data_IF_037430565647
#
_entry.id   IF_037430565647
#
_cell.length_a   1.000
_cell.length_b   1.000
_cell.length_c   1.000
_cell.angle_alpha   90.00
_cell.angle_beta   90.00
_cell.angle_gamma   90.00
#
_symmetry.space_group_name_H-M   'P 1'
#
loop_
_entity.id
_entity.type
_entity.pdbx_description
1 polymer ?
#
# COMPACT_ATOMS: atom_id res chain seq x y z
N UNK A 1 -23.07 -64.67 -75.05
CA UNK A 1 -24.04 -64.24 -74.65
C UNK A 1 -24.20 -63.91 -73.28
N UNK A 2 -23.79 -63.02 -72.50
CA UNK A 2 -23.82 -62.75 -71.20
C UNK A 2 -24.22 -61.02 -71.05
N UNK A 3 -25.25 -60.79 -70.56
CA UNK A 3 -25.63 -59.27 -70.35
C UNK A 3 -24.79 -58.57 -68.92
N UNK A 4 -24.36 -57.60 -69.00
CA UNK A 4 -23.98 -57.30 -67.89
C UNK A 4 -25.16 -56.20 -67.49
N UNK A 5 -25.46 -56.46 -66.33
CA UNK A 5 -26.52 -55.17 -65.75
C UNK A 5 -25.90 -54.26 -64.48
N UNK A 6 -25.75 -52.91 -65.51
CA UNK A 6 -25.03 -51.74 -64.55
C UNK A 6 -25.36 -51.13 -63.39
N UNK A 7 -25.42 -51.42 -62.13
CA UNK A 7 -26.37 -50.98 -61.02
C UNK A 7 -25.82 -49.33 -60.95
N UNK A 8 -26.50 -48.38 -61.18
CA UNK A 8 -26.61 -47.19 -60.80
C UNK A 8 -26.97 -46.64 -59.02
N UNK A 9 -25.60 -46.87 -58.47
CA UNK A 9 -26.47 -45.67 -57.37
C UNK A 9 -26.67 -44.76 -57.09
N UNK A 10 -27.76 -44.25 -56.95
CA UNK A 10 -28.13 -43.01 -56.14
C UNK A 10 -27.91 -42.63 -54.61
N UNK A 11 -27.18 -41.32 -54.72
CA UNK A 11 -26.29 -41.07 -53.74
C UNK A 11 -27.68 -40.08 -53.43
N UNK A 12 -28.13 -40.99 -52.76
CA UNK A 12 -29.39 -39.42 -52.12
C UNK A 12 -28.82 -38.57 -51.04
N UNK A 13 -28.32 -37.24 -51.34
CA UNK A 13 -28.13 -36.63 -50.40
C UNK A 13 -29.62 -35.80 -49.58
N UNK A 14 -29.12 -36.19 -47.94
CA UNK A 14 -29.89 -35.81 -47.04
C UNK A 14 -30.20 -34.11 -46.82
N UNK A 15 -31.23 -33.75 -47.15
CA UNK A 15 -31.21 -32.59 -47.10
C UNK A 15 -31.46 -32.34 -45.47
N UNK A 16 -29.88 -31.45 -45.14
CA UNK A 16 -30.27 -31.26 -43.50
C UNK A 16 -31.70 -30.62 -43.19
N UNK A 17 -32.30 -30.96 -42.25
CA UNK A 17 -33.53 -30.14 -41.15
C UNK A 17 -33.07 -28.86 -40.36
N UNK A 18 -34.03 -28.18 -41.20
CA UNK A 18 -33.51 -26.75 -40.25
C UNK A 18 -33.48 -26.69 -38.25
N UNK A 19 -32.43 -26.46 -38.13
CA UNK A 19 -32.13 -26.40 -36.79
C UNK A 19 -32.97 -25.97 -35.88
N UNK A 20 -33.90 -27.13 -34.51
CA UNK A 20 -34.97 -26.14 -33.67
C UNK A 20 -34.69 -24.82 -33.56
N UNK A 21 -34.97 -23.89 -33.45
CA UNK A 21 -34.53 -23.15 -32.63
C UNK A 21 -34.43 -23.10 -31.60
N UNK A 22 -34.51 -24.10 -30.34
CA UNK A 22 -33.96 -24.16 -28.95
C UNK A 22 -33.12 -25.28 -29.41
N UNK A 23 -32.08 -25.52 -30.45
CA UNK A 23 -30.89 -25.75 -30.23
C UNK A 23 -29.89 -24.87 -31.05
N UNK A 24 -30.58 -23.63 -31.56
CA UNK A 24 -29.73 -22.37 -31.73
C UNK A 24 -29.57 -21.71 -30.98
N UNK A 25 -30.90 -21.48 -29.74
CA UNK A 25 -30.90 -20.96 -28.44
C UNK A 25 -29.38 -21.50 -27.55
N UNK A 26 -29.25 -23.32 -27.53
CA UNK A 26 -28.56 -23.76 -26.91
C UNK A 26 -27.03 -23.78 -27.16
N UNK A 27 -26.73 -24.14 -28.83
CA UNK A 27 -25.68 -23.25 -29.41
C UNK A 27 -25.24 -21.61 -28.81
N UNK A 28 -25.99 -21.03 -29.09
CA UNK A 28 -25.95 -19.70 -28.69
C UNK A 28 -25.23 -19.33 -27.00
N UNK A 29 -25.59 -20.04 -26.32
CA UNK A 29 -25.68 -20.02 -24.80
C UNK A 29 -24.59 -20.88 -24.60
N UNK A 30 -23.78 -21.71 -25.27
CA UNK A 30 -22.68 -23.22 -24.72
C UNK A 30 -21.27 -21.59 -25.47
N UNK A 31 -21.76 -21.16 -26.95
CA UNK A 31 -20.80 -20.27 -27.41
C UNK A 31 -20.69 -18.83 -26.05
N UNK A 32 -21.74 -18.21 -25.69
CA UNK A 32 -21.19 -17.52 -24.75
C UNK A 32 -21.11 -18.20 -23.61
N UNK A 33 -21.44 -19.21 -22.53
CA UNK A 33 -20.42 -19.42 -21.63
C UNK A 33 -19.11 -19.92 -21.63
N UNK A 34 -18.72 -20.45 -23.30
CA UNK A 34 -17.40 -20.60 -23.76
C UNK A 34 -16.45 -19.52 -24.05
N UNK A 35 -17.14 -18.16 -24.17
CA UNK A 35 -16.64 -16.84 -24.14
C UNK A 35 -16.46 -16.63 -22.91
N UNK A 36 -17.31 -16.17 -21.91
CA UNK A 36 -16.69 -15.93 -20.49
C UNK A 36 -15.93 -16.69 -20.12
N UNK A 37 -16.06 -18.16 -20.12
CA UNK A 37 -14.78 -18.75 -19.21
C UNK A 37 -13.59 -18.58 -20.06
N UNK A 38 -13.21 -18.22 -21.04
CA UNK A 38 -12.23 -17.84 -22.05
C UNK A 38 -11.51 -16.46 -21.09
N UNK A 39 -12.61 -15.09 -20.90
CA UNK A 39 -12.16 -14.29 -20.45
C UNK A 39 -11.94 -13.92 -18.95
N UNK A 40 -12.71 -14.78 -18.04
CA UNK A 40 -12.17 -15.06 -16.45
C UNK A 40 -11.23 -15.92 -16.43
N UNK A 41 -10.28 -16.71 -17.69
CA UNK A 41 -9.40 -17.34 -17.49
C UNK A 41 -8.03 -16.22 -17.59
N UNK A 42 -8.36 -15.24 -18.74
CA UNK A 42 -7.69 -14.26 -18.76
C UNK A 42 -7.51 -13.14 -17.57
N UNK A 43 -8.35 -12.83 -16.97
CA UNK A 43 -8.37 -12.48 -15.63
C UNK A 43 -7.94 -12.60 -14.64
N UNK A 44 -8.29 -14.24 -14.41
CA UNK A 44 -7.32 -14.84 -13.70
C UNK A 44 -5.39 -15.04 -13.59
N UNK A 45 -5.38 -15.44 -15.11
CA UNK A 45 -3.94 -15.47 -15.21
C UNK A 45 -3.33 -13.77 -15.15
N UNK A 46 -4.40 -12.86 -15.39
CA UNK A 46 -3.45 -11.54 -15.36
C UNK A 46 -3.47 -11.08 -13.60
N UNK A 47 -4.11 -11.37 -13.11
CA UNK A 47 -3.67 -11.14 -11.60
C UNK A 47 -3.10 -11.86 -11.14
N UNK A 48 -2.56 -13.81 -11.30
CA UNK A 48 -1.60 -14.28 -11.03
C UNK A 48 -0.06 -13.58 -11.67
N UNK A 49 0.07 -13.18 -12.71
CA UNK A 49 1.07 -12.57 -13.30
C UNK A 49 1.62 -11.22 -12.40
N UNK A 50 0.00 -10.35 -12.17
CA UNK A 50 0.55 -9.35 -11.01
C UNK A 50 1.17 -9.83 -9.70
N UNK A 51 0.57 -10.74 -9.21
CA UNK A 51 0.41 -10.94 -7.50
C UNK A 51 1.59 -11.85 -7.37
N UNK A 52 1.50 -13.11 -7.97
CA UNK A 52 2.61 -13.98 -8.06
C UNK A 52 3.80 -13.73 -8.52
N UNK A 53 3.91 -13.21 -9.55
CA UNK A 53 5.38 -13.48 -10.81
C UNK A 53 6.39 -11.90 -10.50
N UNK A 54 5.02 -10.72 -9.88
CA UNK A 54 5.34 -9.36 -9.64
C UNK A 54 5.54 -8.74 -11.02
N UNK A 55 5.04 -9.25 -12.40
CA UNK A 55 5.41 -8.63 -13.55
C UNK A 55 4.12 -8.20 -14.13
N UNK A 56 3.80 -6.67 -13.51
CA UNK A 56 2.60 -6.13 -14.36
C UNK A 56 2.34 -5.37 -15.69
N UNK A 57 3.54 -5.68 -16.55
CA UNK A 57 3.69 -5.60 -17.79
C UNK A 57 3.53 -7.13 -18.40
N UNK A 58 3.83 -7.63 -17.92
CA UNK A 58 2.78 -9.23 -18.91
C UNK A 58 1.30 -9.13 -18.37
N UNK A 59 1.51 -8.74 -16.99
CA UNK A 59 -0.53 -8.80 -16.46
C UNK A 59 -1.23 -8.10 -17.91
N UNK A 60 -0.13 -6.67 -18.12
CA UNK A 60 -0.98 -5.74 -18.93
C UNK A 60 -1.43 -6.43 -20.10
N UNK A 61 -0.55 -7.32 -20.93
CA UNK A 61 -0.36 -7.76 -22.36
C UNK A 61 -2.25 -8.70 -21.56
N UNK A 62 -2.16 -9.27 -20.86
CA UNK A 62 -3.62 -10.31 -20.63
C UNK A 62 -4.26 -10.01 -20.45
N UNK A 63 -4.63 -8.69 -19.68
CA UNK A 63 -5.72 -8.01 -19.26
C UNK A 63 -6.19 -7.37 -20.39
N UNK A 64 -5.58 -6.63 -21.39
CA UNK A 64 -6.19 -6.22 -22.71
C UNK A 64 -6.29 -6.68 -23.58
N UNK A 65 -6.07 -8.36 -23.79
CA UNK A 65 -6.55 -9.18 -24.34
C UNK A 65 -8.15 -9.51 -23.96
N UNK A 66 -8.09 -9.73 -22.92
CA UNK A 66 -9.30 -9.96 -22.08
C UNK A 66 -10.52 -8.97 -22.28
N UNK A 67 -9.85 -7.82 -22.29
CA UNK A 67 -10.81 -5.75 -22.46
C UNK A 67 -11.30 -6.00 -23.76
N UNK A 68 -10.15 -6.63 -24.92
CA UNK A 68 -10.69 -6.53 -26.57
C UNK A 68 -11.83 -7.68 -26.50
N UNK A 69 -11.83 -8.57 -25.80
CA UNK A 69 -12.78 -9.71 -26.06
C UNK A 69 -14.41 -9.38 -25.64
N UNK A 70 -13.98 -8.49 -24.42
CA UNK A 70 -15.07 -7.72 -23.74
C UNK A 70 -14.87 -6.59 -22.70
N UNK A 71 -14.77 -5.39 -23.60
CA UNK A 71 -15.16 -4.24 -23.40
C UNK A 71 -15.63 -3.81 -22.09
N UNK A 72 -16.87 -4.53 -22.10
CA UNK A 72 -17.59 -3.86 -20.45
C UNK A 72 -17.41 -5.07 -18.82
N UNK A 73 -16.51 -5.30 -19.40
CA UNK A 73 -15.98 -6.59 -18.30
C UNK A 73 -15.29 -6.25 -16.72
N UNK A 74 -16.52 -5.62 -16.03
CA UNK A 74 -15.91 -4.76 -14.85
C UNK A 74 -14.85 -5.50 -14.02
N UNK A 75 -14.84 -6.77 -13.64
CA UNK A 75 -13.18 -7.29 -13.27
C UNK A 75 -12.27 -7.47 -14.31
N UNK A 76 -12.46 -6.98 -15.27
CA UNK A 76 -11.36 -6.51 -16.36
C UNK A 76 -10.76 -5.51 -16.50
N UNK A 77 -11.77 -4.43 -15.82
CA UNK A 77 -11.25 -2.92 -16.13
C UNK A 77 -10.64 -2.38 -14.77
N UNK A 78 -11.36 -3.15 -13.41
CA UNK A 78 -10.76 -3.17 -12.31
C UNK A 78 -9.53 -3.52 -11.93
N UNK A 79 -9.49 -4.83 -12.40
CA UNK A 79 -7.90 -5.26 -13.06
C UNK A 79 -7.17 -4.19 -13.73
N UNK A 80 -7.44 -4.38 -14.59
CA UNK A 80 -7.04 -3.25 -15.40
C UNK A 80 -6.27 -1.52 -15.00
N UNK A 81 -6.97 -1.51 -14.00
CA UNK A 81 -6.87 0.05 -13.42
C UNK A 81 -5.61 -0.38 -12.35
N UNK A 82 -6.05 -1.28 -11.60
CA UNK A 82 -5.17 -1.82 -10.69
C UNK A 82 -3.16 -1.99 -11.34
N UNK A 83 -3.50 -2.53 -11.89
CA UNK A 83 -2.19 -2.97 -13.60
C UNK A 83 -1.69 -1.41 -13.41
N UNK A 84 -2.63 -0.74 -13.67
CA UNK A 84 -1.52 0.36 -14.29
C UNK A 84 -1.45 1.65 -13.14
N UNK A 85 -1.98 1.65 -11.69
CA UNK A 85 -1.28 1.94 -10.73
C UNK A 85 -0.01 1.35 -10.47
N UNK A 86 0.51 -0.26 -10.46
CA UNK A 86 2.02 -0.75 -10.06
C UNK A 86 2.98 0.08 -11.85
N UNK A 87 2.19 0.66 -12.64
CA UNK A 87 3.28 0.91 -13.65
C UNK A 87 3.10 2.28 -13.44
N UNK A 88 2.45 2.85 -12.44
CA UNK A 88 2.62 4.62 -12.51
C UNK A 88 1.78 5.45 -13.51
N UNK A 89 0.99 4.51 -14.32
CA UNK A 89 0.10 5.20 -15.19
C UNK A 89 -1.56 5.36 -14.60
N UNK A 90 -1.65 6.39 -13.86
CA UNK A 90 -2.76 6.82 -13.30
C UNK A 90 -4.05 7.54 -14.13
N UNK A 91 -3.47 8.24 -15.32
CA UNK A 91 -4.15 8.36 -16.28
C UNK A 91 -4.76 7.42 -16.87
N UNK A 92 -4.10 6.36 -16.92
CA UNK A 92 -5.11 5.22 -17.68
C UNK A 92 -5.78 4.16 -16.79
N UNK A 93 -5.56 4.47 -15.46
CA UNK A 93 -5.95 3.55 -14.23
C UNK A 93 -7.19 4.74 -13.86
N UNK A 94 -7.50 5.84 -13.87
CA UNK A 94 -8.39 6.33 -13.82
C UNK A 94 -9.57 6.22 -14.87
N UNK A 95 -9.07 6.13 -16.04
CA UNK A 95 -10.38 5.70 -16.88
C UNK A 95 -10.85 4.55 -17.16
N UNK A 96 -10.03 3.92 -16.85
CA UNK A 96 -10.33 2.20 -16.40
C UNK A 96 -11.60 1.89 -14.92
N UNK A 97 -11.34 2.68 -13.98
CA UNK A 97 -12.35 2.85 -13.20
C UNK A 97 -13.29 3.61 -12.96
N UNK A 98 -13.53 4.32 -13.79
CA UNK A 98 -14.11 5.53 -14.40
C UNK A 98 -15.05 4.75 -15.31
N UNK A 99 -15.29 3.93 -16.11
CA UNK A 99 -15.46 3.23 -16.79
C UNK A 99 -16.25 2.15 -16.44
N UNK A 100 -15.85 1.48 -15.29
CA UNK A 100 -16.61 0.34 -14.42
C UNK A 100 -17.35 1.30 -13.56
N UNK A 101 -16.87 2.22 -13.20
CA UNK A 101 -18.48 3.47 -12.41
C UNK A 101 -19.07 3.45 -13.25
N UNK A 102 -18.91 3.79 -14.54
CA UNK A 102 -20.52 4.08 -15.77
C UNK A 102 -21.25 2.96 -15.98
N UNK A 103 -20.47 1.92 -15.69
CA UNK A 103 -21.13 0.73 -15.81
C UNK A 103 -21.63 -0.10 -14.88
N UNK A 104 -21.58 0.08 -13.88
CA UNK A 104 -22.00 -0.24 -12.00
C UNK A 104 -21.67 0.86 -11.54
N UNK A 105 -22.42 2.17 -11.32
CA UNK A 105 -22.97 2.94 -10.59
C UNK A 105 -23.05 2.81 -8.88
N UNK A 106 -23.86 1.84 -8.63
CA UNK A 106 -24.15 1.24 -7.45
C UNK A 106 -23.33 0.07 -6.97
N UNK A 107 -22.26 -0.33 -7.64
CA UNK A 107 -21.47 -1.21 -7.45
C UNK A 107 -22.16 -2.43 -6.85
N UNK A 108 -23.28 -2.70 -7.73
CA UNK A 108 -23.51 -4.63 -7.26
C UNK A 108 -23.25 -5.57 -7.87
N UNK A 109 -22.55 -4.73 -9.62
CA UNK A 109 -21.92 -5.93 -10.18
C UNK A 109 -20.20 -6.27 -9.48
N UNK A 110 -19.50 -5.40 -9.36
CA UNK A 110 -18.20 -5.74 -8.76
C UNK A 110 -17.74 -4.96 -7.53
N UNK A 111 -18.56 -4.55 -6.39
CA UNK A 111 -18.44 -3.92 -5.66
C UNK A 111 -17.86 -2.89 -5.73
N UNK A 112 -17.00 -2.09 -4.20
CA UNK A 112 -16.84 -0.55 -3.83
C UNK A 112 -15.41 -0.23 -4.90
N UNK A 113 -14.45 -1.22 -4.77
CA UNK A 113 -12.93 -1.23 -5.07
C UNK A 113 -13.22 0.38 -6.20
N UNK A 114 -13.66 -0.01 -7.59
CA UNK A 114 -13.27 1.18 -8.10
C UNK A 114 -13.77 2.24 -7.69
N UNK A 115 -14.64 2.51 -6.89
CA UNK A 115 -14.91 4.03 -6.32
C UNK A 115 -14.18 4.22 -5.06
N UNK A 116 -13.52 3.17 -4.33
CA UNK A 116 -12.12 3.21 -3.29
C UNK A 116 -11.14 3.70 -4.56
N UNK A 117 -10.25 3.25 -5.08
CA UNK A 117 -9.60 3.67 -5.74
C UNK A 117 -9.77 5.05 -6.39
N UNK A 118 -11.10 5.60 -7.11
CA UNK A 118 -11.41 6.63 -7.75
C UNK A 118 -11.06 7.83 -6.91
N UNK A 119 -11.26 7.33 -5.55
CA UNK A 119 -11.19 8.47 -3.85
C UNK A 119 -9.76 9.05 -4.12
N UNK A 120 -9.15 7.38 -3.97
CA UNK A 120 -7.41 8.06 -3.36
C UNK A 120 -6.60 8.48 -4.39
N UNK A 121 -7.23 8.26 -5.44
CA UNK A 121 -6.09 9.18 -7.05
C UNK A 121 -6.99 9.90 -7.23
N UNK A 122 -7.39 10.76 -6.26
CA UNK A 122 -8.22 12.26 -7.53
C UNK A 122 -7.90 12.87 -7.43
N UNK A 123 -7.31 13.69 -8.62
CA UNK A 123 -6.73 14.61 -9.00
C UNK A 123 -7.48 16.23 -8.74
N UNK A 124 -8.79 15.79 -8.88
CA UNK A 124 -9.81 16.94 -9.11
C UNK A 124 -10.74 17.54 -7.94
N UNK A 125 -9.65 17.06 -6.81
CA UNK A 125 -9.77 17.51 -5.22
C UNK A 125 -10.82 17.28 -4.28
N UNK A 126 -10.81 17.26 -2.92
CA UNK A 126 -11.05 16.49 -2.09
C UNK A 126 -13.06 16.46 -1.75
N UNK A 127 -13.27 17.87 -2.97
CA UNK A 127 -14.73 17.30 -3.06
C UNK A 127 -15.03 16.43 -3.76
N UNK A 128 -14.72 16.21 -4.87
CA UNK A 128 -14.64 15.11 -5.90
C UNK A 128 -14.55 13.30 -5.13
N UNK A 129 -13.24 13.71 -4.43
CA UNK A 129 -13.29 12.58 -3.79
C UNK A 129 -14.09 11.98 -2.55
N UNK A 130 -14.36 12.92 -1.86
CA UNK A 130 -15.58 12.65 -0.84
C UNK A 130 -16.78 12.48 -1.84
N UNK A 131 -17.21 12.57 -2.86
CA UNK A 131 -17.94 11.90 -3.86
C UNK A 131 -18.32 9.96 -4.54
N UNK A 132 -16.97 10.06 -4.35
CA UNK A 132 -16.56 8.66 -4.80
C UNK A 132 -16.56 7.37 -3.50
N UNK A 133 -15.87 8.25 -2.22
CA UNK A 133 -16.32 7.76 -1.36
C UNK A 133 -17.30 7.22 -0.47
N UNK A 134 -18.06 8.44 -1.01
CA UNK A 134 -19.89 8.22 -0.25
C UNK A 134 -20.25 7.49 -1.06
N UNK A 135 -19.72 7.24 -2.50
CA UNK A 135 -20.55 5.62 -3.08
C UNK A 135 -19.67 4.43 -2.79
N UNK A 136 -18.73 4.43 -2.35
CA UNK A 136 -17.83 3.46 -1.77
C UNK A 136 -19.00 2.86 -0.45
N UNK A 137 -18.95 3.81 0.53
CA UNK A 137 -19.36 3.80 1.75
C UNK A 137 -20.79 2.97 1.78
N UNK A 138 -21.59 3.80 1.04
CA UNK A 138 -23.33 3.70 0.99
C UNK A 138 -23.34 2.11 0.49
N UNK A 139 -22.60 1.67 -0.46
CA UNK A 139 -22.54 0.30 -0.86
C UNK A 139 -22.00 -0.40 0.02
N UNK A 140 -21.02 -0.63 1.21
CA UNK A 140 -20.69 -1.52 1.76
C UNK A 140 -20.90 -1.60 3.48
N UNK A 141 -22.03 0.09 3.43
CA UNK A 141 -22.81 -0.10 4.80
C UNK A 141 -23.69 -1.11 4.22
N UNK A 142 -24.20 -1.65 3.25
CA UNK A 142 -25.69 -2.35 2.77
C UNK A 142 -24.74 -3.60 3.48
N UNK A 143 -23.82 -4.01 2.60
CA UNK A 143 -22.90 -5.57 2.82
C UNK A 143 -22.92 -5.73 3.99
N UNK A 144 -21.95 -4.88 4.84
CA UNK A 144 -21.80 -4.91 6.07
C UNK A 144 -23.11 -5.72 7.15
N UNK A 145 -24.01 -4.37 6.96
CA UNK A 145 -25.80 -4.62 7.40
C UNK A 145 -26.38 -6.04 6.86
N UNK A 146 -26.08 -6.51 6.12
CA UNK A 146 -26.72 -7.38 5.56
C UNK A 146 -25.88 -8.83 5.82
N UNK A 147 -24.58 -8.76 6.26
CA UNK A 147 -23.62 -9.54 6.64
C UNK A 147 -23.83 -10.16 8.39
N UNK A 148 -24.34 -8.87 8.60
CA UNK A 148 -24.49 -9.26 10.55
C UNK A 148 -23.73 -9.29 11.26
N UNK A 149 -23.42 -10.10 11.97
CA UNK A 149 -22.51 -10.75 12.94
C UNK A 149 -21.08 -11.70 12.38
N UNK A 150 -21.01 -11.92 10.44
CA UNK A 150 -20.26 -12.48 10.51
C UNK A 150 -18.91 -12.36 10.04
N UNK A 151 -17.68 -13.05 10.89
CA UNK A 151 -17.11 -12.64 10.81
C UNK A 151 -15.89 -12.16 9.44
N UNK A 152 -16.59 -12.13 8.73
CA UNK A 152 -15.87 -11.59 7.23
C UNK A 152 -15.46 -10.06 7.72
N UNK A 153 -13.95 -9.92 7.66
CA UNK A 153 -13.63 -8.70 8.53
C UNK A 153 -13.52 -7.63 6.93
N UNK A 154 -13.41 -8.12 5.62
CA UNK A 154 -12.89 -7.44 4.72
C UNK A 154 -13.83 -6.69 4.45
N UNK A 155 -14.78 -6.42 4.52
CA UNK A 155 -15.65 -5.55 4.08
C UNK A 155 -15.64 -4.11 5.09
N UNK A 156 -15.90 -5.21 6.40
CA UNK A 156 -15.93 -4.10 7.54
C UNK A 156 -14.21 -2.97 7.59
N UNK A 157 -13.40 -3.76 6.67
CA UNK A 157 -12.51 -2.67 6.91
C UNK A 157 -11.95 -2.31 5.85
N UNK A 158 -12.68 -1.98 5.18
CA UNK A 158 -13.01 -1.56 3.96
C UNK A 158 -13.55 -0.47 4.34
N UNK A 159 -14.77 -0.34 4.91
CA UNK A 159 -15.59 0.60 4.92
C UNK A 159 -14.97 1.72 6.21
N UNK A 160 -14.13 1.01 7.77
CA UNK A 160 -13.63 1.12 8.41
C UNK A 160 -12.40 2.27 7.19
N UNK A 161 -11.36 2.05 6.47
CA UNK A 161 -10.42 2.90 6.23
C UNK A 161 -11.14 4.03 5.04
N UNK A 162 -12.34 3.17 4.33
CA UNK A 162 -12.70 4.78 3.41
C UNK A 162 -13.47 5.81 4.56
N UNK A 163 -14.05 5.42 5.50
CA UNK A 163 -14.32 6.69 6.47
C UNK A 163 -13.42 7.70 6.48
N UNK A 164 -11.94 6.58 7.48
CA UNK A 164 -10.72 6.84 7.77
C UNK A 164 -10.35 7.94 6.78
N UNK A 165 -10.02 7.81 5.52
CA UNK A 165 -9.91 8.53 4.32
C UNK A 165 -10.68 9.60 3.95
N UNK A 166 -12.41 9.65 4.29
CA UNK A 166 -12.52 10.89 4.14
C UNK A 166 -12.86 11.56 5.38
N UNK A 167 -12.37 11.24 6.40
CA UNK A 167 -11.89 12.29 7.75
C UNK A 167 -10.47 12.74 7.40
N UNK A 168 -9.56 12.36 6.61
CA UNK A 168 -8.47 12.89 6.44
C UNK A 168 -8.89 13.94 5.60
N UNK A 169 -9.02 13.58 4.33
CA UNK A 169 -9.87 14.69 3.28
C UNK A 169 -10.06 15.97 4.54
N UNK A 170 -11.34 15.85 5.30
CA UNK A 170 -12.02 16.83 5.48
C UNK A 170 -10.63 17.72 6.44
N UNK A 171 -9.60 16.79 7.10
CA UNK A 171 -8.10 17.06 7.89
C UNK A 171 -7.75 18.06 6.82
N UNK A 172 -8.07 17.91 5.53
CA UNK A 172 -6.82 18.32 4.94
C UNK A 172 -7.24 19.53 3.77
N UNK A 173 -7.70 18.74 2.31
CA UNK A 173 -7.95 19.55 1.39
C UNK A 173 -9.20 20.42 1.52
N UNK A 174 -10.49 20.24 2.55
CA UNK A 174 -11.66 20.39 3.26
C UNK A 174 -11.80 20.97 4.32
N UNK A 175 -10.26 21.45 5.09
CA UNK A 175 -10.07 21.66 6.47
C UNK A 175 -10.80 23.21 6.73
N UNK A 176 -10.78 24.15 5.71
CA UNK A 176 -11.79 25.43 6.03
C UNK A 176 -12.95 25.28 5.48
N UNK A 177 -13.74 23.80 5.52
CA UNK A 177 -15.39 24.02 5.36
C UNK A 177 -15.67 24.38 6.92
N UNK A 178 -16.82 25.04 7.29
CA UNK A 178 -17.90 25.32 8.38
C UNK A 178 -17.89 24.16 9.46
N UNK A 179 -18.35 22.98 8.38
CA UNK A 179 -18.21 21.72 8.88
C UNK A 179 -17.54 20.20 9.16
N UNK A 180 -16.40 21.40 8.64
CA UNK A 180 -15.18 20.00 8.61
C UNK A 180 -14.96 19.19 10.45
N UNK A 181 -15.21 19.91 11.13
CA UNK A 181 -14.47 19.31 12.43
C UNK A 181 -15.92 18.18 12.96
N UNK A 182 -16.93 18.59 12.64
CA UNK A 182 -18.35 17.67 12.84
C UNK A 182 -18.00 16.87 12.06
N UNK A 183 -17.80 16.49 10.59
CA UNK A 183 -17.24 15.61 9.79
C UNK A 183 -16.67 15.12 10.35
N UNK A 184 -15.63 15.13 10.50
CA UNK A 184 -14.16 14.02 11.22
C UNK A 184 -14.43 13.33 11.97
N UNK A 185 -15.51 14.17 12.77
CA UNK A 185 -16.08 13.49 14.14
C UNK A 185 -17.28 12.48 14.06
N UNK A 186 -17.54 12.48 12.88
CA UNK A 186 -18.71 12.32 12.44
C UNK A 186 -18.60 10.10 11.91
N UNK A 187 -17.41 10.59 10.91
CA UNK A 187 -16.53 9.51 10.05
C UNK A 187 -15.90 8.46 11.11
N UNK A 188 -14.96 8.83 12.10
CA UNK A 188 -14.03 8.55 12.74
C UNK A 188 -15.13 7.85 14.17
N UNK A 189 -15.88 8.60 14.11
CA UNK A 189 -17.21 7.59 15.31
C UNK A 189 -17.72 6.11 14.46
N UNK A 190 -18.00 6.92 13.21
CA UNK A 190 -18.35 5.21 12.67
C UNK A 190 -17.16 4.68 12.36
N UNK A 191 -16.03 5.12 11.92
CA UNK A 191 -15.06 3.79 11.68
C UNK A 191 -14.85 3.24 13.40
N UNK A 192 -14.81 3.59 14.11
CA UNK A 192 -14.50 2.77 15.54
C UNK A 192 -15.89 2.09 15.81
N UNK A 193 -17.07 2.45 15.16
CA UNK A 193 -18.45 1.55 16.03
C UNK A 193 -18.46 0.13 14.98
N UNK A 194 -17.73 0.11 12.98
CA UNK A 194 -17.34 -0.61 12.97
C UNK A 194 -15.97 -1.80 12.72
N UNK A 195 -14.90 -0.90 13.48
CA UNK A 195 -14.06 -1.72 13.73
C UNK A 195 -13.48 -0.98 15.21
N UNK A 196 -13.59 -1.40 16.17
CA UNK A 196 -12.52 -0.86 17.51
C UNK A 196 -11.38 -1.05 17.63
N UNK A 197 -11.03 -1.34 16.76
CA UNK A 197 -9.01 -2.02 17.50
C UNK A 197 -8.77 -1.38 16.49
N UNK A 198 -8.88 -1.09 15.26
CA UNK A 198 -8.42 -0.96 13.89
C UNK A 198 -7.55 0.11 14.07
N UNK A 199 -5.96 -0.55 14.31
CA UNK A 199 -4.94 0.85 14.26
C UNK A 199 -5.17 1.75 13.19
N UNK A 200 -5.21 1.72 12.06
CA UNK A 200 -5.94 3.24 11.09
C UNK A 200 -7.55 4.05 11.46
N UNK A 201 -8.25 3.44 11.92
CA UNK A 201 -8.80 3.97 12.60
C UNK A 201 -8.40 4.80 14.01
N UNK A 202 -8.05 4.60 14.92
CA UNK A 202 -7.08 5.02 16.14
C UNK A 202 -6.27 5.80 15.67
N UNK A 203 -5.32 5.74 14.75
CA UNK A 203 -4.65 6.42 14.55
C UNK A 203 -4.92 8.01 13.93
N UNK A 204 -5.47 7.58 12.94
CA UNK A 204 -6.66 8.96 12.11
C UNK A 204 -7.68 9.93 13.37
N UNK A 205 -7.94 8.86 14.57
CA UNK A 205 -8.71 9.16 15.45
C UNK A 205 -7.31 10.51 16.03
N UNK A 206 -6.51 9.90 16.39
CA UNK A 206 -5.23 10.73 16.86
C UNK A 206 -4.92 11.85 16.19
N UNK A 207 -4.94 12.24 15.18
CA UNK A 207 -4.85 13.06 14.06
C UNK A 207 -6.02 13.94 14.40
N UNK A 208 -6.97 13.47 14.73
CA UNK A 208 -8.44 14.79 14.61
C UNK A 208 -8.31 15.20 15.90
N UNK A 209 -7.60 14.49 17.03
CA UNK A 209 -7.38 14.91 18.42
C UNK A 209 -6.24 15.98 18.28
N UNK A 210 -5.19 15.88 17.84
CA UNK A 210 -3.74 16.95 17.55
C UNK A 210 -4.12 18.17 17.18
N UNK A 211 -5.30 17.95 15.93
CA UNK A 211 -5.75 19.10 15.60
C UNK A 211 -6.44 19.87 16.19
N UNK A 212 -7.70 18.86 17.18
CA UNK A 212 -8.36 20.22 18.06
C UNK A 212 -7.63 20.52 19.11
N UNK A 213 -6.50 20.08 19.20
CA UNK A 213 -5.51 20.26 20.47
C UNK A 213 -5.84 19.60 21.82
N UNK A 214 -5.56 18.34 21.60
CA UNK A 214 -6.22 17.49 22.73
C UNK A 214 -4.86 16.42 22.68
N UNK A 215 -3.39 16.48 23.29
CA UNK A 215 -2.66 16.16 23.04
C UNK A 215 -3.08 14.54 23.95
N UNK A 216 -4.11 14.64 25.07
CA UNK A 216 -3.91 13.68 25.86
C UNK A 216 -5.20 12.39 25.45
N UNK A 217 -5.58 12.91 24.61
CA UNK A 217 -6.65 12.14 24.15
C UNK A 217 -6.52 11.51 23.12
N UNK A 218 -5.08 12.38 22.33
CA UNK A 218 -4.27 11.32 21.00
C UNK A 218 -3.15 10.53 21.71
N UNK A 219 -2.94 10.78 22.58
CA UNK A 219 -1.92 9.44 23.29
C UNK A 219 -2.69 8.86 23.70
N UNK A 220 -3.87 9.04 24.09
CA UNK A 220 -4.86 7.45 24.36
C UNK A 220 -5.31 6.49 22.99
N UNK A 221 -5.34 7.44 22.11
CA UNK A 221 -5.99 6.65 20.97
C UNK A 221 -4.59 6.23 20.29
N UNK A 222 -3.44 6.66 20.19
CA UNK A 222 -2.21 5.79 20.04
C UNK A 222 -1.31 4.70 20.87
N UNK A 223 -1.49 4.67 22.61
CA UNK A 223 -1.28 3.52 22.69
C UNK A 223 -2.47 2.42 22.31
N UNK A 224 -3.81 2.34 21.95
CA UNK A 224 -4.40 1.59 22.12
C UNK A 224 -4.22 1.21 20.69
N UNK A 225 -3.86 2.38 19.83
CA UNK A 225 -3.60 1.46 18.21
C UNK A 225 -2.04 0.62 18.46
N UNK A 226 -1.14 0.91 19.04
CA UNK A 226 0.17 0.38 19.49
C UNK A 226 -0.45 -0.99 20.14
N UNK A 227 -1.06 -1.27 21.08
CA UNK A 227 -1.60 -1.97 21.71
C UNK A 227 -2.43 -3.44 21.24
N UNK A 228 -2.36 -3.40 19.65
CA UNK A 228 -3.10 -4.07 18.68
C UNK A 228 -2.24 -4.63 18.33
N UNK A 229 -1.08 -4.45 17.81
CA UNK A 229 0.31 -5.07 17.08
C UNK A 229 1.94 -5.70 17.94
N UNK A 230 1.78 -4.24 18.87
CA UNK A 230 2.90 -4.26 19.58
C UNK A 230 3.40 -5.60 20.34
N UNK A 231 4.40 -5.84 20.07
CA UNK A 231 4.59 -7.44 20.40
C UNK A 231 4.42 -8.55 19.80
N UNK A 232 3.60 -8.89 18.66
CA UNK A 232 3.41 -10.01 17.32
C UNK A 232 4.98 -10.17 17.27
N UNK A 233 4.94 -11.37 16.45
CA UNK A 233 5.93 -11.49 15.61
C UNK A 233 5.69 -11.38 14.17
N UNK A 234 7.11 -10.68 13.76
CA UNK A 234 6.99 -10.26 12.00
C UNK A 234 6.45 -11.63 11.23
N UNK A 235 5.41 -10.70 10.54
CA UNK A 235 4.33 -12.11 9.26
C UNK A 235 3.01 -12.24 10.49
N UNK A 236 3.03 -11.60 11.38
CA UNK A 236 1.27 -11.64 11.96
C UNK A 236 0.47 -10.78 11.12
N UNK A 237 -0.54 -11.17 10.34
CA UNK A 237 -1.72 -10.27 9.69
C UNK A 237 -1.76 -8.95 10.61
N UNK A 238 -1.78 -9.01 11.67
CA UNK A 238 -2.42 -7.76 12.34
C UNK A 238 -1.45 -6.51 12.44
N UNK A 239 -0.19 -7.08 11.91
CA UNK A 239 0.79 -5.75 12.34
C UNK A 239 0.47 -5.14 10.86
N UNK A 240 0.13 -4.02 11.16
CA UNK A 240 -0.10 -2.89 10.21
C UNK A 240 1.42 -3.02 8.89
N UNK A 241 0.99 -2.75 7.90
CA UNK A 241 2.17 -2.55 6.56
C UNK A 241 3.66 -1.47 7.11
N UNK A 242 4.48 -1.91 6.88
CA UNK A 242 5.97 -0.54 6.88
C UNK A 242 5.22 0.90 6.50
N UNK A 243 4.51 1.16 5.61
CA UNK A 243 4.26 2.65 5.43
C UNK A 243 3.25 3.03 6.44
N UNK A 244 2.59 2.39 6.71
CA UNK A 244 1.53 2.72 8.30
C UNK A 244 2.09 3.22 9.33
N UNK A 245 3.15 1.94 9.97
CA UNK A 245 4.02 1.91 11.02
C UNK A 245 5.30 3.10 11.12
N UNK A 246 5.62 3.27 9.51
CA UNK A 246 6.74 4.76 9.46
C UNK A 246 5.70 6.21 9.88
N UNK A 247 4.72 6.07 9.13
CA UNK A 247 3.88 7.21 9.51
C UNK A 247 3.22 7.27 11.08
N UNK A 248 2.81 6.26 11.67
CA UNK A 248 2.27 6.44 13.21
C UNK A 248 3.42 6.68 14.01
N UNK A 249 5.02 6.49 13.39
CA UNK A 249 6.15 7.24 14.35
C UNK A 249 5.81 8.34 14.30
N UNK A 250 5.78 9.45 13.85
CA UNK A 250 5.61 10.48 13.07
C UNK A 250 4.39 11.00 14.11
N UNK A 251 2.99 10.50 14.75
CA UNK A 251 2.25 10.68 15.35
C UNK A 251 2.59 10.63 16.77
N UNK A 252 3.43 9.64 17.15
CA UNK A 252 3.87 9.17 18.30
C UNK A 252 4.87 10.64 18.83
N UNK A 253 5.64 11.05 17.75
CA UNK A 253 6.59 12.21 17.81
C UNK A 253 5.86 13.08 18.29
N UNK A 254 4.88 13.30 17.69
CA UNK A 254 4.25 14.74 17.66
C UNK A 254 3.55 15.04 19.22
N UNK A 255 3.19 13.51 19.67
CA UNK A 255 2.10 13.14 20.92
C UNK A 255 3.63 13.48 21.82
N UNK A 256 5.15 13.45 21.79
CA UNK A 256 5.89 13.47 23.00
C UNK A 256 6.07 11.91 23.06
N UNK A 257 5.46 10.67 22.58
CA UNK A 257 5.55 9.45 22.61
C UNK A 257 6.41 8.75 22.02
N UNK A 258 8.10 9.31 22.66
CA UNK A 258 9.47 9.18 22.35
C UNK A 258 10.21 7.66 22.24
N UNK A 259 9.95 6.88 23.65
CA UNK A 259 9.93 5.99 23.93
C UNK A 259 9.24 4.80 22.55
N UNK A 260 7.98 4.86 22.44
CA UNK A 260 7.51 4.35 21.73
C UNK A 260 7.35 4.20 20.27
N UNK A 261 7.85 5.62 19.89
CA UNK A 261 8.17 5.97 18.66
C UNK A 261 9.97 5.32 17.90
N UNK A 262 10.37 4.94 18.96
CA UNK A 262 11.77 4.57 18.72
C UNK A 262 11.89 2.80 19.12
N UNK A 263 10.99 2.04 20.04
CA UNK A 263 10.46 0.87 19.85
C UNK A 263 10.05 0.40 18.69
N UNK A 264 9.42 1.23 17.68
CA UNK A 264 8.43 0.89 16.29
C UNK A 264 9.55 0.80 15.39
N UNK A 265 10.32 2.02 15.16
CA UNK A 265 11.53 2.57 14.49
C UNK A 265 13.00 1.50 14.55
N UNK A 266 13.50 0.86 15.71
CA UNK A 266 14.20 -0.20 15.70
C UNK A 266 13.73 -1.51 14.99
N UNK A 267 12.13 -1.81 15.60
CA UNK A 267 11.42 -2.58 14.50
C UNK A 267 11.41 -2.57 13.03
N UNK A 268 11.14 -1.29 12.50
CA UNK A 268 11.12 -1.18 11.33
C UNK A 268 12.31 -1.19 11.05
N UNK A 269 13.44 -0.77 11.56
CA UNK A 269 15.14 -1.30 10.90
C UNK A 269 15.32 -2.32 11.16
N UNK A 270 15.33 -3.63 11.56
CA UNK A 270 15.43 -4.76 11.50
C UNK A 270 14.44 -4.98 10.55
N UNK A 271 13.51 -4.84 10.26
CA UNK A 271 12.65 -5.33 8.71
C UNK A 271 13.27 -5.40 7.39
N UNK A 272 13.49 -3.47 7.28
CA UNK A 272 13.74 -3.00 6.14
C UNK A 272 14.77 -1.82 6.55
N UNK A 273 16.16 -2.09 6.46
CA UNK A 273 17.39 -0.57 7.13
C UNK A 273 17.32 -0.11 5.60
N UNK A 274 16.86 -0.30 4.66
CA UNK A 274 17.75 0.85 2.95
C UNK A 274 16.39 1.53 3.09
N UNK A 275 15.44 2.10 4.15
CA UNK A 275 14.41 3.59 3.64
C UNK A 275 15.21 4.44 4.19
N UNK A 276 15.37 5.72 3.65
CA UNK A 276 16.02 7.08 4.06
C UNK A 276 15.01 7.56 5.14
N UNK A 277 13.46 7.63 4.86
CA UNK A 277 12.69 8.05 5.38
C UNK A 277 12.70 7.37 7.08
N UNK A 278 13.17 6.36 7.36
CA UNK A 278 13.58 5.21 8.89
C UNK A 278 14.48 6.16 9.09
N UNK A 279 15.75 6.00 8.79
CA UNK A 279 16.91 7.11 9.37
C UNK A 279 16.70 8.04 9.80
N UNK A 280 15.87 9.15 8.43
CA UNK A 280 15.88 10.22 8.81
C UNK A 280 14.75 10.44 10.33
N UNK A 281 13.61 9.53 10.60
CA UNK A 281 13.12 10.03 11.43
C UNK A 281 13.47 9.32 12.92
N UNK A 282 14.20 8.73 12.83
CA UNK A 282 14.76 8.23 14.17
C UNK A 282 15.73 8.59 14.33
N UNK A 283 16.86 9.41 13.39
CA UNK A 283 17.47 10.67 13.90
C UNK A 283 16.94 11.62 14.21
N UNK A 284 15.70 12.32 13.89
CA UNK A 284 15.19 13.17 14.28
C UNK A 284 14.41 13.09 15.82
N UNK A 285 14.16 11.64 15.86
CA UNK A 285 13.08 11.61 17.19
C UNK A 285 14.87 11.46 18.46
N UNK A 286 15.49 10.69 17.56
CA UNK A 286 17.03 10.86 18.66
C UNK A 286 17.32 12.10 19.53
N UNK A 287 17.22 13.26 18.35
CA UNK A 287 17.48 14.52 18.64
C UNK A 287 16.90 15.28 19.47
N UNK A 288 15.48 15.07 19.50
CA UNK A 288 14.34 15.80 20.22
C UNK A 288 14.18 14.88 21.94
N UNK A 289 14.91 13.46 22.06
CA UNK A 289 15.33 13.40 23.14
C UNK A 289 16.38 13.84 24.07
N UNK A 290 17.16 13.63 23.20
CA UNK A 290 18.54 14.57 23.55
C UNK A 290 18.76 16.00 24.21
N UNK A 291 17.81 17.01 23.14
CA UNK A 291 17.00 17.95 23.52
C UNK A 291 16.27 17.91 25.02
N UNK A 292 15.52 17.35 25.21
CA UNK A 292 14.55 17.40 26.43
C UNK A 292 15.66 16.98 27.37
N UNK A 293 16.74 15.74 27.47
CA UNK A 293 17.36 15.40 28.70
C UNK A 293 18.16 16.66 28.63
N UNK A 294 18.60 17.44 28.48
CA UNK A 294 19.62 18.34 28.35
C UNK A 294 19.07 19.86 28.94
N UNK A 295 17.72 19.77 28.41
CA UNK A 295 16.77 20.87 29.28
C UNK A 295 16.45 20.88 30.32
N UNK A 296 15.79 19.47 30.92
CA UNK A 296 15.76 18.95 32.39
C UNK A 296 16.88 18.91 32.96
N UNK A 297 17.93 18.75 32.22
CA UNK A 297 19.46 18.88 33.72
C UNK A 297 19.85 17.87 34.01
N UNK A 298 19.37 16.66 33.43
CA UNK A 298 19.16 15.43 34.11
C UNK A 298 18.57 15.16 35.36
N UNK A 299 17.16 15.44 34.83
CA UNK A 299 15.77 15.71 36.08
C UNK A 299 15.29 14.55 35.88
N UNK A 300 15.36 13.69 35.42
CA UNK A 300 15.02 12.50 34.78
C UNK A 300 15.86 11.56 35.60
N UNK A 301 15.70 11.73 36.86
CA UNK A 301 16.32 10.49 38.12
C UNK A 301 14.81 9.59 37.73
N UNK A 302 15.11 8.52 37.05
CA UNK A 302 14.28 7.13 37.28
C UNK A 302 14.33 6.61 38.21
N UNK A 303 13.42 6.30 39.16
CA UNK A 303 12.94 6.24 40.59
C UNK A 303 13.95 5.01 41.15
N UNK A 304 14.55 4.10 40.04
CA UNK A 304 15.15 3.16 40.20
C UNK A 304 16.79 2.73 40.12
N UNK A 305 16.98 4.15 40.23
CA UNK A 305 18.62 3.90 40.25
C UNK A 305 19.48 2.91 38.99
N UNK A 306 19.00 3.06 37.53
CA UNK A 306 18.65 2.96 36.40
C UNK A 306 20.03 4.17 35.88
N UNK A 307 21.49 3.79 35.36
CA UNK A 307 22.04 4.45 34.37
C UNK A 307 21.25 5.88 33.68
N UNK A 308 21.37 7.11 34.10
CA UNK A 308 21.09 8.00 33.84
C UNK A 308 21.95 8.30 32.01
N UNK A 309 20.90 7.86 31.03
CA UNK A 309 20.81 8.22 29.42
C UNK A 309 21.86 9.78 29.38
N UNK A 310 22.86 9.63 29.11
CA UNK A 310 23.38 11.00 29.05
C UNK A 310 23.04 11.78 27.79
N UNK A 311 21.93 12.67 27.55
CA UNK A 311 22.02 13.31 26.28
C UNK A 311 22.82 13.75 25.42
N UNK A 312 24.67 14.03 25.91
CA UNK A 312 25.43 13.59 25.08
C UNK A 312 25.52 12.51 23.80
N UNK A 313 25.39 11.36 24.42
CA UNK A 313 25.30 10.18 24.11
C UNK A 313 24.23 9.50 23.08
N UNK A 314 22.83 10.11 23.39
CA UNK A 314 21.60 10.33 22.52
C UNK A 314 21.73 10.92 21.66
N UNK A 315 22.57 12.46 21.41
CA UNK A 315 22.78 13.24 20.29
C UNK A 315 23.79 12.95 19.52
N UNK A 316 24.87 11.33 19.88
CA UNK A 316 25.62 10.96 19.21
C UNK A 316 24.82 10.35 18.65
N UNK A 317 23.75 9.17 18.84
CA UNK A 317 23.29 8.16 18.18
C UNK A 317 22.53 9.03 17.01
N UNK A 318 21.86 10.11 17.28
CA UNK A 318 20.92 10.87 16.77
C UNK A 318 21.66 11.21 15.37
N UNK A 319 22.99 11.75 15.71
CA UNK A 319 24.33 11.72 14.38
C UNK A 319 24.65 10.09 13.63
N UNK A 320 24.37 9.14 14.15
CA UNK A 320 24.56 8.29 13.49
C UNK A 320 23.10 7.69 12.38
N UNK A 321 21.67 7.96 13.17
CA UNK A 321 20.97 7.70 12.39
C UNK A 321 20.86 8.92 11.43
N UNK A 322 21.32 10.20 11.45
CA UNK A 322 21.10 11.24 10.31
C UNK A 322 22.37 10.71 9.03
N UNK A 323 23.53 10.32 9.39
CA UNK A 323 24.37 9.56 8.39
C UNK A 323 23.74 8.39 7.49
N UNK A 324 23.75 7.85 8.54
CA UNK A 324 22.62 6.92 7.24
C UNK A 324 21.87 7.27 6.47
N UNK A 325 20.77 8.12 7.28
CA UNK A 325 19.84 8.73 5.89
C UNK A 325 20.68 9.18 4.74
N UNK A 326 21.55 10.35 5.50
CA UNK A 326 22.26 10.94 4.03
C UNK A 326 23.67 9.97 3.35
N UNK A 327 23.85 8.74 3.31
CA UNK A 327 24.44 8.02 2.81
C UNK A 327 23.27 7.35 1.99
N UNK A 328 21.96 6.96 2.69
CA UNK A 328 21.01 6.29 1.84
C UNK A 328 20.17 7.05 0.39
N UNK A 329 20.47 8.45 1.02
CA UNK A 329 19.89 9.86 0.29
C UNK A 329 20.76 9.76 -0.84
N UNK A 330 22.23 9.76 -0.53
CA UNK A 330 23.03 9.84 -1.90
C UNK A 330 23.11 8.60 -3.00
N UNK A 331 22.82 7.56 -1.91
CA UNK A 331 22.87 6.10 -3.09
C UNK A 331 21.49 5.49 -3.72
N UNK A 332 20.27 6.51 -3.64
CA UNK A 332 19.43 6.07 -3.93
C UNK A 332 18.84 7.34 -5.10
N UNK A 333 20.04 8.61 -5.39
CA UNK A 333 19.25 9.63 -5.41
C UNK A 333 18.42 10.22 -5.06
N UNK A 334 17.77 10.33 -3.34
CA UNK A 334 16.62 10.71 -2.88
C UNK A 334 16.08 12.18 -3.65
N UNK A 335 14.75 12.07 -4.45
CA UNK A 335 14.27 13.55 -4.43
C UNK A 335 13.81 14.40 -3.53
N UNK A 336 13.23 13.98 -2.25
CA UNK A 336 13.11 14.63 -1.03
C UNK A 336 14.15 15.88 -0.70
N UNK A 337 14.60 16.91 -1.53
CA UNK A 337 14.97 17.95 -0.66
C UNK A 337 14.93 18.42 0.76
N UNK A 338 13.35 18.50 1.35
CA UNK A 338 13.14 18.64 2.56
C UNK A 338 13.87 17.83 3.47
N UNK A 339 13.62 16.55 3.63
CA UNK A 339 14.34 15.50 3.99
C UNK A 339 15.97 15.81 4.13
N UNK A 340 16.57 16.11 3.15
CA UNK A 340 17.53 16.79 3.31
C UNK A 340 18.10 17.69 3.86
N UNK A 341 17.66 18.73 3.39
CA UNK A 341 17.97 19.77 4.26
C UNK A 341 17.53 20.25 5.98
N UNK A 342 16.30 19.28 6.24
CA UNK A 342 16.43 19.21 7.68
C UNK A 342 17.31 18.49 8.21
N UNK A 343 17.44 17.36 7.56
CA UNK A 343 19.04 16.54 8.27
C UNK A 343 20.40 17.01 8.60
N UNK A 344 20.65 17.45 7.25
CA UNK A 344 21.78 19.01 7.18
C UNK A 344 21.54 19.98 8.57
N UNK A 345 20.47 20.21 8.60
CA UNK A 345 20.20 21.00 9.32
C UNK A 345 20.44 20.89 11.07
N UNK A 346 19.89 19.23 11.38
CA UNK A 346 19.85 18.46 12.52
C UNK A 346 21.25 18.25 12.81
N UNK A 347 22.00 17.94 12.02
CA UNK A 347 23.76 17.35 11.85
C UNK A 347 24.60 18.49 12.07
N UNK A 348 24.36 19.73 11.80
CA UNK A 348 24.88 21.17 11.80
C UNK A 348 24.41 21.46 13.65
N UNK A 349 23.26 21.59 14.13
CA UNK A 349 22.76 21.58 15.48
C UNK A 349 23.50 20.35 16.71
N UNK A 350 23.81 19.27 16.26
CA UNK A 350 23.76 18.31 16.81
C UNK A 350 25.52 18.39 17.29
N UNK A 351 26.64 19.25 16.01
CA UNK A 351 27.53 19.98 16.31
C UNK A 351 28.00 20.52 16.90
N UNK A 352 27.10 21.74 17.10
CA UNK A 352 27.33 22.91 17.73
C UNK A 352 26.94 22.28 19.39
N UNK A 353 26.56 21.04 19.37
CA UNK A 353 26.26 20.89 20.52
C UNK A 353 27.44 19.90 21.89
N UNK A 354 27.57 18.81 20.91
CA UNK A 354 28.58 18.18 21.19
C UNK A 354 30.01 17.76 20.42
N UNK A 355 30.12 18.94 19.25
CA UNK A 355 31.51 19.24 18.96
C UNK A 355 31.08 18.28 17.60
N UNK A 356 32.13 18.30 16.39
CA UNK A 356 32.19 17.98 15.06
C UNK A 356 32.92 16.09 15.24
N UNK A 357 32.32 15.44 14.86
CA UNK A 357 32.72 14.33 14.61
C UNK A 357 34.39 13.82 14.46
N UNK A 358 34.69 12.72 15.07
CA UNK A 358 36.22 13.01 14.43
C UNK A 358 36.54 12.01 13.19
N UNK A 359 37.41 11.78 12.66
CA UNK A 359 37.61 11.74 11.20
C UNK A 359 37.31 9.52 11.82
N UNK A 360 37.54 9.29 12.34
CA UNK A 360 37.45 8.06 12.88
C UNK A 360 36.22 7.18 13.29
N UNK A 361 35.42 8.32 13.67
CA UNK A 361 34.18 7.86 13.78
C UNK A 361 32.73 7.49 12.33
N UNK A 362 33.67 8.36 10.93
CA UNK A 362 33.11 8.27 9.98
C UNK A 362 33.96 6.62 9.31
N UNK A 363 34.86 6.03 9.59
CA UNK A 363 35.80 5.28 8.67
C UNK A 363 35.32 3.64 9.71
N UNK A 364 34.93 3.91 10.25
CA UNK A 364 34.26 2.49 10.88
C UNK A 364 33.29 1.96 10.30
N UNK A 365 32.38 2.80 9.36
CA UNK A 365 30.95 2.12 8.15
C UNK A 365 31.69 2.06 7.09
N UNK A 366 32.80 2.35 6.67
CA UNK A 366 33.22 2.42 5.18
C UNK A 366 33.69 1.39 5.10
N UNK A 367 34.54 0.98 5.94
CA UNK A 367 35.34 -0.47 5.93
C UNK A 367 34.91 -2.22 5.58
N UNK A 368 33.51 -2.30 5.59
CA UNK A 368 32.87 -3.52 5.34
C UNK A 368 32.53 -3.72 3.74
N UNK A 369 32.97 -2.56 2.65
CA UNK A 369 32.23 -2.82 1.16
C UNK A 369 33.22 -3.56 0.37
N UNK A 370 34.48 -3.30 1.05
CA UNK A 370 35.49 -3.94 -0.03
C UNK A 370 36.26 -5.45 0.11
N UNK A 371 35.52 -6.25 -0.34
CA UNK A 371 36.01 -7.67 -0.49
C UNK A 371 34.86 -8.07 -1.11
N UNK A 372 34.62 -8.28 -2.37
CA UNK A 372 33.67 -8.58 -3.39
C UNK A 372 33.73 -8.85 -5.14
N UNK A 373 35.41 -8.14 -5.63
CA UNK A 373 35.60 -8.75 -7.29
C UNK A 373 36.21 -9.89 -7.08
N UNK A 374 35.27 -10.73 -7.02
CA UNK A 374 35.04 -12.13 -7.99
C UNK A 374 35.58 -11.72 -9.21
N UNK A 375 36.76 -11.99 -9.62
CA UNK A 375 36.89 -11.81 -11.31
C UNK A 375 36.25 -13.38 -11.79
N UNK A 376 35.28 -13.18 -12.74
CA UNK A 376 34.81 -14.37 -13.29
C UNK A 376 35.45 -14.15 -14.51
N UNK A 377 36.44 -15.55 -14.38
CA UNK A 377 37.62 -16.26 -15.13
C UNK A 377 36.74 -16.84 -16.23
N UNK A 378 36.47 -16.13 -17.44
CA UNK A 378 36.00 -17.39 -18.88
C UNK A 378 36.67 -18.20 -19.52
N UNK A 379 36.65 -19.29 -18.81
CA UNK A 379 37.04 -20.68 -19.54
C UNK A 379 36.25 -20.82 -20.73
N UNK A 380 36.82 -20.25 -21.79
CA UNK A 380 36.89 -20.36 -23.37
C UNK A 380 37.33 -21.74 -23.10
N UNK A 381 36.65 -23.06 -23.43
CA UNK A 381 37.13 -24.31 -23.92
C UNK A 381 36.86 -24.70 -25.02
N UNK A 382 36.99 -23.98 -26.35
CA UNK A 382 37.28 -24.52 -27.91
C UNK A 382 37.55 -26.06 -27.71
N UNK A 383 36.16 -27.04 -27.83
CA UNK A 383 36.38 -28.42 -28.39
C UNK A 383 35.95 -28.54 -29.88
N UNK A 384 37.44 -28.56 -31.21
CA UNK A 384 37.55 -29.09 -31.79
C UNK A 384 36.52 -30.37 -32.48
N UNK A 385 35.42 -30.77 -32.89
CA UNK A 385 35.22 -32.02 -33.24
C UNK A 385 36.02 -31.97 -34.53
N UNK A 386 36.71 -32.95 -34.63
CA UNK A 386 37.57 -34.07 -35.90
C UNK A 386 36.44 -34.90 -36.16
N UNK A 387 36.60 -35.21 -37.46
CA UNK A 387 36.20 -36.10 -38.54
C UNK A 387 36.78 -37.21 -37.94
N UNK A 388 36.17 -39.07 -37.71
CA UNK A 388 36.42 -39.95 -38.24
C UNK A 388 35.30 -40.80 -38.59
#
# INVERSE_FOLDING_TARGET
MAKTKTKSSKKTRRKDAPASLASVLQNIAKHQQSSTNNIDALISKASSELTEESDPQKALKTITSALSKNPTSLKALELAGEINIELEDGETAIRCFRTAAELDPEGEGSGAEKFLWLAQICLEGGEVAIGWYEKAVEYLRKVVAAAGNSEDGEEKDKLCSALCGMAEIYMTDLCMKPDAESRCETFITEALLVSPSSPEALSTLASIRISQSKPEDARAALARSLEVWKGLELGDDRIPAYPFRLSFTRLLIECEMYEEAMDVLEGLQQEDDQMVDLWYIGGWCLFLIGSKLKENQGKLQVANGEDVEDWKDTLGAAREWLWNCEKLYKAFEWEDEGIKDHASELLANIAKEIGDAKPEDREEEEGDEEEGDAEWEDDDEDEEMKDS
#
